data_IF_993391643312
#
_entry.id   IF_993391643312
#
_cell.length_a   1.000
_cell.length_b   1.000
_cell.length_c   1.000
_cell.angle_alpha   90.00
_cell.angle_beta   90.00
_cell.angle_gamma   90.00
#
_symmetry.space_group_name_H-M   'P 1'
#
loop_
_entity.id
_entity.type
_entity.pdbx_description
1 polymer ?
#
# COMPACT_ATOMS: atom_id res chain seq x y z
N UNK A 1 56.29 33.27 -16.04
CA UNK A 1 54.92 32.60 -15.14
C UNK A 1 54.20 32.28 -15.51
N UNK A 2 53.72 31.49 -15.75
CA UNK A 2 51.59 30.89 -16.69
C UNK A 2 51.08 31.07 -15.73
N UNK A 3 50.01 31.90 -15.56
CA UNK A 3 48.94 31.79 -14.38
C UNK A 3 48.33 30.57 -14.31
N UNK A 4 47.84 29.55 -13.37
CA UNK A 4 47.31 28.56 -12.94
C UNK A 4 46.14 28.53 -12.98
N UNK A 5 44.81 28.44 -14.01
CA UNK A 5 43.69 28.84 -13.71
C UNK A 5 43.46 27.71 -13.37
N UNK A 6 42.70 27.35 -12.10
CA UNK A 6 42.18 26.99 -11.00
C UNK A 6 40.35 27.16 -11.10
N UNK A 7 39.88 25.56 -12.20
CA UNK A 7 38.47 25.74 -12.55
C UNK A 7 38.10 25.61 -11.15
N UNK A 8 37.24 25.96 -10.19
CA UNK A 8 36.02 25.48 -9.47
C UNK A 8 34.79 25.38 -9.89
N UNK A 9 35.09 23.50 -9.94
CA UNK A 9 34.03 23.03 -10.37
C UNK A 9 32.71 23.26 -9.13
N UNK A 10 31.85 24.30 -9.40
CA UNK A 10 30.36 24.23 -8.41
C UNK A 10 29.55 22.95 -8.84
N UNK A 11 29.61 21.92 -7.56
CA UNK A 11 28.62 20.71 -7.50
C UNK A 11 27.18 21.58 -7.23
N UNK A 12 26.70 21.46 -8.24
CA UNK A 12 24.98 21.68 -7.51
C UNK A 12 24.80 20.61 -6.74
N UNK A 13 23.49 20.73 -5.61
CA UNK A 13 23.01 19.93 -5.12
C UNK A 13 21.50 19.73 -5.99
N UNK A 14 21.83 18.46 -6.49
CA UNK A 14 20.39 18.06 -7.17
C UNK A 14 19.38 17.45 -5.73
N UNK A 15 18.37 18.53 -5.86
CA UNK A 15 17.78 18.56 -4.19
C UNK A 15 16.42 16.79 -5.29
N UNK A 16 16.74 15.96 -4.45
CA UNK A 16 16.25 14.67 -5.05
C UNK A 16 14.80 14.91 -4.19
N UNK A 17 13.34 15.45 -5.46
CA UNK A 17 12.17 15.48 -5.06
C UNK A 17 11.27 13.71 -4.95
N UNK A 18 11.52 13.42 -3.63
CA UNK A 18 11.42 12.01 -3.35
C UNK A 18 10.18 12.62 -2.41
N UNK A 19 9.15 13.35 -3.45
CA UNK A 19 7.98 13.51 -2.14
C UNK A 19 6.90 12.41 -2.61
N UNK A 20 6.70 11.39 -2.28
CA UNK A 20 5.94 10.75 -2.52
C UNK A 20 4.45 11.27 -1.78
N UNK A 21 4.18 11.86 -3.20
CA UNK A 21 3.14 13.02 -2.61
C UNK A 21 1.51 12.15 -2.45
N UNK A 22 1.04 12.00 -1.09
CA UNK A 22 -0.10 11.20 -1.06
C UNK A 22 -1.57 11.75 -2.10
N UNK A 23 -0.70 12.81 -2.70
CA UNK A 23 -1.74 13.41 -3.80
C UNK A 23 -2.46 12.27 -4.70
N UNK A 24 -1.65 11.59 -4.87
CA UNK A 24 -2.11 10.70 -5.93
C UNK A 24 -3.19 9.71 -5.75
N UNK A 25 -3.52 9.40 -4.07
CA UNK A 25 -4.44 9.07 -3.49
C UNK A 25 -5.54 9.59 -3.09
N UNK A 26 -7.42 9.25 -3.57
CA UNK A 26 -8.47 10.34 -2.95
C UNK A 26 -8.44 9.63 -1.37
N UNK A 27 -8.12 10.56 -0.44
CA UNK A 27 -7.98 10.57 0.76
C UNK A 27 -9.24 10.20 1.31
N UNK A 28 -10.62 11.05 0.53
CA UNK A 28 -11.66 11.21 0.89
C UNK A 28 -12.70 9.83 1.11
N UNK A 29 -12.04 8.87 -0.03
CA UNK A 29 -12.69 7.33 -0.47
C UNK A 29 -11.57 6.60 0.09
N UNK A 30 -12.63 5.39 0.79
CA UNK A 30 -11.92 4.16 0.85
C UNK A 30 -12.82 3.42 0.31
N UNK A 31 -11.98 1.97 0.10
CA UNK A 31 -12.55 1.00 -0.89
C UNK A 31 -11.78 -0.66 -0.22
N UNK A 32 -12.73 -1.65 0.24
CA UNK A 32 -12.24 -2.76 0.77
C UNK A 32 -12.32 -3.80 -0.65
N UNK A 33 -11.12 -4.39 -0.62
CA UNK A 33 -10.93 -5.64 -1.77
C UNK A 33 -10.49 -6.50 -1.27
N UNK A 34 -11.52 -7.67 -1.63
CA UNK A 34 -11.52 -8.92 -0.91
C UNK A 34 -10.75 -9.43 -2.48
N UNK A 35 -9.67 -10.50 -1.88
CA UNK A 35 -8.81 -11.35 -2.78
C UNK A 35 -7.92 -12.10 -2.10
N UNK A 36 -6.87 -12.75 -2.63
CA UNK A 36 -6.05 -13.89 -2.15
C UNK A 36 -4.41 -13.03 -2.48
N UNK A 37 -3.98 -12.40 -1.63
CA UNK A 37 -2.27 -12.53 -1.75
C UNK A 37 -1.51 -12.82 -2.92
N UNK A 38 -0.64 -12.32 -3.40
CA UNK A 38 0.34 -12.67 -4.82
C UNK A 38 1.17 -12.63 -4.31
N UNK A 39 1.90 -11.25 -3.77
CA UNK A 39 3.28 -10.87 -2.96
C UNK A 39 3.19 -9.69 -1.88
N UNK A 40 3.75 -10.25 -1.26
CA UNK A 40 4.23 -9.44 -0.08
C UNK A 40 5.89 -8.35 -0.19
N UNK A 41 5.86 -7.59 -0.67
CA UNK A 41 7.24 -6.95 -0.66
C UNK A 41 8.02 -5.79 0.01
N UNK A 42 8.59 -6.73 1.36
CA UNK A 42 8.94 -6.12 2.52
C UNK A 42 10.37 -5.34 2.16
N UNK A 43 10.45 -4.50 1.41
CA UNK A 43 11.43 -3.23 1.23
C UNK A 43 10.96 -1.66 1.34
N UNK A 44 12.13 -1.02 1.36
CA UNK A 44 12.47 0.38 1.58
C UNK A 44 12.60 0.92 0.01
N UNK A 45 11.95 2.30 -0.18
CA UNK A 45 11.15 3.31 1.16
C UNK A 45 9.81 2.72 1.50
N UNK A 46 9.22 2.31 0.80
CA UNK A 46 7.63 1.20 0.63
C UNK A 46 7.50 -0.43 0.74
N UNK A 47 6.66 -0.50 1.83
CA UNK A 47 6.59 -2.16 1.16
C UNK A 47 5.32 -2.47 -0.04
N UNK A 48 5.12 -3.14 -0.68
CA UNK A 48 3.80 -3.18 -1.45
C UNK A 48 2.92 -4.47 -0.98
N UNK A 49 1.76 -4.44 -1.17
CA UNK A 49 1.10 -6.00 -1.08
C UNK A 49 0.45 -5.56 -2.19
N UNK A 50 0.82 -7.14 -3.38
CA UNK A 50 -0.02 -7.48 -4.70
C UNK A 50 -1.06 -8.55 -4.45
N UNK A 51 -2.72 -8.05 -4.48
CA UNK A 51 -3.34 -9.00 -4.57
C UNK A 51 -4.39 -9.02 -5.46
N UNK A 52 -4.99 -10.49 -6.08
CA UNK A 52 -5.58 -10.74 -7.00
C UNK A 52 -7.22 -10.51 -6.46
N UNK A 53 -7.87 -9.90 -7.35
CA UNK A 53 -9.11 -9.20 -6.48
C UNK A 53 -9.99 -9.90 -7.86
N UNK A 54 -10.60 -10.90 -7.65
CA UNK A 54 -12.19 -10.94 -8.59
C UNK A 54 -12.94 -9.98 -8.92
N UNK A 55 -13.31 -9.83 -10.14
CA UNK A 55 -14.30 -8.91 -10.22
C UNK A 55 -15.92 -9.52 -10.45
N UNK A 56 -16.67 -8.64 -10.42
CA UNK A 56 -18.05 -9.10 -10.59
C UNK A 56 -18.28 -9.97 -11.81
N UNK A 57 -17.49 -10.62 -13.00
CA UNK A 57 -17.37 -11.35 -13.80
C UNK A 57 -16.75 -13.01 -13.36
N UNK A 58 -16.04 -12.54 -12.69
CA UNK A 58 -15.25 -13.42 -12.13
C UNK A 58 -13.78 -13.58 -12.97
N UNK A 59 -13.27 -12.16 -13.75
CA UNK A 59 -11.69 -12.00 -13.90
C UNK A 59 -10.98 -11.72 -12.82
N UNK A 60 -9.98 -11.74 -12.90
CA UNK A 60 -8.99 -11.49 -11.82
C UNK A 60 -8.15 -10.21 -12.02
N UNK A 61 -8.58 -9.07 -11.48
CA UNK A 61 -8.01 -8.09 -11.25
C UNK A 61 -6.61 -7.88 -10.34
N UNK A 62 -5.38 -7.48 -10.84
CA UNK A 62 -4.11 -7.47 -10.11
C UNK A 62 -4.00 -6.26 -9.25
N UNK A 63 -4.29 -5.73 -7.93
CA UNK A 63 -4.25 -4.82 -7.29
C UNK A 63 -2.94 -4.26 -6.84
N UNK A 64 -1.82 -3.25 -6.86
CA UNK A 64 -1.04 -2.39 -6.31
C UNK A 64 -1.25 -1.71 -4.63
N UNK A 65 -0.87 -1.86 -3.95
CA UNK A 65 -1.39 -1.35 -2.91
C UNK A 65 0.21 -1.37 -1.80
N UNK A 66 0.33 0.01 -1.66
CA UNK A 66 1.34 0.61 -1.44
C UNK A 66 1.08 1.04 0.43
N UNK A 67 2.35 0.11 0.54
CA UNK A 67 2.33 0.51 2.11
C UNK A 67 3.51 0.94 3.05
N UNK A 68 3.55 1.76 4.45
CA UNK A 68 4.41 2.37 4.99
C UNK A 68 5.65 1.30 4.75
N UNK A 69 7.36 2.20 5.38
CA UNK A 69 8.11 1.52 5.31
C UNK A 69 7.76 0.28 6.22
N UNK A 70 9.06 -0.95 5.77
CA UNK A 70 9.42 -1.72 6.56
C UNK A 70 9.80 -1.55 8.45
N UNK A 71 10.57 -0.62 8.65
CA UNK A 71 10.77 -0.26 9.43
C UNK A 71 9.57 0.63 10.64
N UNK A 72 8.80 1.45 9.75
CA UNK A 72 7.78 1.60 10.94
C UNK A 72 6.34 0.22 10.78
N UNK A 73 6.37 -0.72 10.32
CA UNK A 73 5.27 -1.44 10.18
C UNK A 73 6.01 -2.62 11.06
N UNK A 74 7.25 -2.62 11.06
CA UNK A 74 7.71 -3.55 12.44
C UNK A 74 7.26 -3.04 13.56
N UNK A 75 7.65 -2.15 13.58
CA UNK A 75 6.73 -1.59 15.23
C UNK A 75 5.72 -1.18 15.74
N UNK A 76 4.58 -1.99 14.73
CA UNK A 76 3.33 -2.29 14.71
C UNK A 76 2.92 -4.10 15.09
N UNK A 77 4.28 -4.82 14.80
CA UNK A 77 4.07 -5.85 14.89
C UNK A 77 4.03 -6.90 13.89
N UNK A 78 4.36 -5.83 12.59
CA UNK A 78 4.20 -6.27 11.15
C UNK A 78 5.60 -7.14 11.18
N UNK A 79 5.67 -7.93 9.98
CA UNK A 79 7.28 -8.80 9.84
C UNK A 79 7.02 -9.27 8.02
N UNK A 80 8.13 -9.64 6.97
CA UNK A 80 8.28 -9.79 5.87
C UNK A 80 7.14 -11.18 6.14
N UNK A 81 6.88 -12.07 7.60
CA UNK A 81 6.13 -13.19 7.06
C UNK A 81 4.77 -12.96 7.56
N UNK A 82 4.29 -11.88 7.83
CA UNK A 82 2.85 -11.23 7.90
C UNK A 82 1.82 -11.46 6.94
N UNK A 83 1.85 -11.16 5.84
CA UNK A 83 1.30 -11.75 5.04
C UNK A 83 1.89 -12.83 3.98
N UNK A 84 0.99 -13.81 2.95
CA UNK A 84 1.59 -14.69 2.24
C UNK A 84 1.28 -15.42 1.13
N UNK A 85 1.56 -15.39 0.48
CA UNK A 85 0.92 -15.93 -0.94
C UNK A 85 0.09 -17.04 -0.73
N UNK A 86 -1.51 -17.04 -1.39
CA UNK A 86 -2.51 -17.59 -1.21
C UNK A 86 -3.18 -17.21 0.08
N UNK A 87 -2.53 -16.72 0.97
CA UNK A 87 -3.54 -16.01 1.90
C UNK A 87 -4.89 -15.04 1.49
N UNK A 88 -5.88 -15.35 1.77
CA UNK A 88 -7.12 -15.04 1.66
C UNK A 88 -7.26 -13.71 2.24
N UNK A 89 -7.93 -12.42 1.57
CA UNK A 89 -7.97 -11.47 2.83
C UNK A 89 -8.48 -10.54 2.93
N UNK A 90 -9.12 -9.54 3.29
CA UNK A 90 -10.06 -8.50 3.13
C UNK A 90 -8.82 -6.86 3.28
N UNK A 91 -8.87 -6.33 2.24
CA UNK A 91 -7.57 -5.04 2.54
C UNK A 91 -8.76 -3.93 2.57
N UNK A 92 -8.59 -2.86 3.70
CA UNK A 92 -9.07 -1.26 3.66
C UNK A 92 -7.76 -0.07 2.86
N UNK A 93 -8.19 0.28 2.01
CA UNK A 93 -7.34 1.15 1.03
C UNK A 93 -8.04 2.49 0.94
N UNK A 94 -6.96 3.52 0.57
CA UNK A 94 -7.63 4.90 -0.15
C UNK A 94 -7.47 4.10 -1.19
N UNK A 95 -8.24 4.51 -2.40
CA UNK A 95 -8.04 4.03 -4.17
C UNK A 95 -7.13 5.26 -4.43
N UNK A 96 -6.40 5.02 -5.59
CA UNK A 96 -5.84 5.88 -6.26
C UNK A 96 -6.66 6.68 -7.54
N UNK A 97 -6.30 8.03 -7.36
CA UNK A 97 -7.42 8.63 -8.54
C UNK A 97 -6.82 8.05 -9.93
N UNK A 98 -8.76 8.36 -9.88
CA UNK A 98 -8.53 7.31 -11.43
C UNK A 98 -8.80 6.13 -11.51
N UNK A 99 -8.80 5.43 -12.61
CA UNK A 99 -9.31 3.93 -13.08
C UNK A 99 -8.13 3.34 -12.69
N UNK A 100 -7.18 3.17 -12.21
CA UNK A 100 -5.93 2.06 -11.76
C UNK A 100 -6.32 1.39 -10.52
N UNK A 101 -5.65 0.35 -10.89
CA UNK A 101 -6.24 -1.03 -9.76
C UNK A 101 -4.83 -0.63 -8.90
N UNK A 102 -5.22 0.25 -7.64
CA UNK A 102 -4.21 0.47 -6.55
C UNK A 102 -4.61 1.71 -5.56
N UNK A 103 -4.01 2.12 -4.64
CA UNK A 103 -4.25 2.22 -3.51
C UNK A 103 -3.19 2.49 -2.53
N UNK A 104 -3.36 3.46 -1.51
CA UNK A 104 -2.88 3.45 -0.03
C UNK A 104 -3.29 2.51 0.81
N UNK A 105 -2.21 1.95 1.25
CA UNK A 105 -2.60 0.62 2.89
C UNK A 105 -3.63 1.41 4.08
N UNK A 106 -4.55 0.72 4.33
CA UNK A 106 -4.63 0.94 5.64
C UNK A 106 -4.85 -0.09 6.70
N UNK A 107 -5.57 -0.79 6.31
CA UNK A 107 -5.91 -2.43 7.27
C UNK A 107 -5.78 -3.38 6.35
N UNK A 108 -5.37 -4.66 6.99
CA UNK A 108 -6.03 -5.99 6.66
C UNK A 108 -6.43 -6.91 7.76
N UNK A 109 -7.33 -7.22 6.95
CA UNK A 109 -7.97 -8.94 7.68
C UNK A 109 -7.62 -10.08 7.20
N UNK A 110 -7.12 -10.89 7.81
CA UNK A 110 -6.76 -12.57 7.60
C UNK A 110 -8.16 -13.07 7.50
N UNK A 111 -7.87 -14.36 7.07
CA UNK A 111 -8.93 -15.24 7.15
C UNK A 111 -9.54 -15.72 9.02
N UNK A 112 -8.47 -15.90 9.70
CA UNK A 112 -8.76 -15.65 11.08
C UNK A 112 -9.48 -14.93 11.88
N UNK A 113 -9.53 -13.94 11.05
CA UNK A 113 -10.37 -12.23 11.72
C UNK A 113 -9.46 -11.37 12.31
N UNK A 114 -7.81 -11.93 12.07
CA UNK A 114 -7.01 -10.72 12.79
C UNK A 114 -6.71 -9.34 11.98
N UNK A 115 -6.80 -8.26 12.70
CA UNK A 115 -6.65 -7.49 12.07
C UNK A 115 -5.33 -6.52 12.17
N UNK A 116 -4.63 -6.67 11.18
CA UNK A 116 -3.12 -5.78 10.96
C UNK A 116 -3.65 -4.54 10.21
N UNK A 117 -3.27 -3.30 11.15
CA UNK A 117 -3.16 -1.86 10.92
C UNK A 117 -1.89 -1.23 10.23
N UNK A 118 -1.89 -0.35 9.36
CA UNK A 118 -0.61 0.62 9.03
C UNK A 118 -0.37 1.40 9.92
N UNK A 119 -1.62 2.27 10.36
CA UNK A 119 -1.58 3.43 11.37
C UNK A 119 -2.46 2.82 12.90
N UNK A 120 -2.26 3.32 13.56
CA UNK A 120 -3.61 3.51 14.85
C UNK A 120 -4.78 4.45 14.77
N UNK A 121 -5.81 3.73 14.81
CA UNK A 121 -6.72 3.87 14.73
C UNK A 121 -8.35 3.36 15.18
N UNK A 122 -9.46 3.38 15.37
CA UNK A 122 -10.67 2.65 15.54
C UNK A 122 -10.72 1.44 14.62
N UNK A 123 -11.17 0.23 15.27
CA UNK A 123 -10.79 -0.95 14.97
C UNK A 123 -12.23 -0.46 13.33
N UNK A 124 -12.04 -1.08 12.16
CA UNK A 124 -13.44 -0.95 11.07
C UNK A 124 -14.47 -1.17 11.87
N UNK A 125 -15.54 -0.74 11.69
CA UNK A 125 -16.83 -0.84 12.01
C UNK A 125 -16.84 -2.95 12.00
N UNK A 126 -17.65 -3.32 13.01
CA UNK A 126 -17.87 -4.65 13.22
C UNK A 126 -18.36 -5.78 11.80
N UNK A 127 -19.25 -5.20 11.37
CA UNK A 127 -19.83 -5.66 9.91
C UNK A 127 -18.90 -6.16 8.71
N UNK A 128 -17.73 -5.96 8.53
CA UNK A 128 -17.18 -6.44 7.22
C UNK A 128 -16.36 -7.28 7.63
N UNK A 129 -17.51 -8.60 7.70
CA UNK A 129 -17.47 -10.12 7.60
C UNK A 129 -16.09 -10.25 6.46
N UNK A 130 -14.94 -11.08 6.68
CA UNK A 130 -14.11 -11.15 5.46
C UNK A 130 -14.34 -11.43 4.70
N UNK A 131 -15.64 -12.17 4.62
CA UNK A 131 -16.01 -13.05 3.65
C UNK A 131 -17.18 -13.02 2.71
N UNK A 132 -18.18 -11.80 2.86
CA UNK A 132 -19.24 -11.24 2.10
C UNK A 132 -19.04 -10.68 0.99
N UNK A 133 -19.68 -11.51 0.42
CA UNK A 133 -19.67 -10.73 -1.11
C UNK A 133 -19.32 -9.08 -1.11
N UNK A 134 -18.32 -8.36 -1.91
CA UNK A 134 -18.87 -6.63 -1.72
C UNK A 134 -19.99 -6.10 -2.10
N UNK A 135 -20.78 -5.77 -0.52
CA UNK A 135 -21.63 -4.36 -1.34
C UNK A 135 -21.20 -2.89 -2.07
N UNK A 136 -21.87 -3.26 -3.00
CA UNK A 136 -22.23 -1.85 -3.51
C UNK A 136 -22.63 -0.60 -2.77
N UNK A 137 -21.53 0.59 -2.44
CA UNK A 137 -22.00 1.47 -2.24
C UNK A 137 -22.71 2.22 -3.34
N UNK A 138 -23.56 3.12 -2.91
CA UNK A 138 -24.53 3.65 -4.24
C UNK A 138 -23.69 4.85 -4.60
#
# INVERSE_FOLDING_TARGET
MKPVLWLTFAALPTAALAHHSYAMFDMSQTVTLQGTIRDFQWTNPHSWIWIDVPDDKGVTQQWGIEGMSPNYLARRGWSKRTLKQGDRVSILIHPLKGAEHGGSFMSVTLADGTVMRQSGGPPPAPDANPLAPAVKSP
#
